data_IF_523221842463
#
_entry.id   IF_523221842463
#
_cell.length_a   1.000
_cell.length_b   1.000
_cell.length_c   1.000
_cell.angle_alpha   90.00
_cell.angle_beta   90.00
_cell.angle_gamma   90.00
#
_symmetry.space_group_name_H-M   'P 1'
#
loop_
_entity.id
_entity.type
_entity.pdbx_description
1 polymer ?
#
# COMPACT_ATOMS: atom_id res chain seq x y z
N UNK A 1 -8.26 -31.05 -15.00
CA UNK A 1 -7.99 -30.11 -13.83
C UNK A 1 -6.83 -30.78 -12.96
N UNK A 2 -5.87 -31.16 -13.37
CA UNK A 2 -4.93 -31.59 -12.41
C UNK A 2 -3.10 -31.66 -13.07
N UNK A 3 -3.19 -31.03 -14.18
CA UNK A 3 -2.19 -30.91 -14.96
C UNK A 3 -1.25 -29.08 -14.69
N UNK A 4 -1.92 -28.76 -14.16
CA UNK A 4 -1.32 -27.34 -14.10
C UNK A 4 -0.09 -27.18 -12.77
N UNK A 5 1.07 -27.06 -13.15
CA UNK A 5 2.52 -27.19 -12.43
C UNK A 5 2.59 -26.01 -10.95
N UNK A 6 2.39 -26.22 -10.05
CA UNK A 6 2.65 -25.47 -8.58
C UNK A 6 3.38 -23.97 -9.36
N UNK A 7 4.56 -24.14 -10.34
CA UNK A 7 4.99 -23.43 -10.77
C UNK A 7 4.43 -22.02 -11.69
N UNK A 8 3.35 -22.98 -12.65
CA UNK A 8 2.35 -22.47 -13.45
C UNK A 8 1.66 -21.05 -12.60
N UNK A 9 0.89 -21.60 -11.60
CA UNK A 9 0.30 -21.13 -10.86
C UNK A 9 1.45 -20.12 -9.87
N UNK A 10 2.47 -19.94 -9.28
CA UNK A 10 3.03 -19.00 -8.69
C UNK A 10 3.94 -18.39 -9.43
N UNK A 11 3.83 -18.30 -10.98
CA UNK A 11 4.20 -17.66 -11.91
C UNK A 11 3.12 -16.45 -12.28
N UNK A 12 2.27 -17.18 -12.57
CA UNK A 12 0.87 -16.70 -12.62
C UNK A 12 0.62 -15.32 -11.72
N UNK A 13 0.43 -15.79 -10.44
CA UNK A 13 0.02 -15.18 -9.50
C UNK A 13 1.69 -13.98 -8.80
N UNK A 14 2.81 -14.59 -9.31
CA UNK A 14 3.69 -13.22 -9.64
C UNK A 14 3.56 -12.30 -10.58
N UNK A 15 3.33 -12.68 -11.71
CA UNK A 15 2.92 -11.84 -12.88
C UNK A 15 1.63 -10.83 -12.54
N UNK A 16 0.74 -11.18 -11.99
CA UNK A 16 -0.42 -10.35 -11.32
C UNK A 16 0.44 -9.34 -10.60
N UNK A 17 1.40 -10.05 -9.14
CA UNK A 17 1.60 -9.04 -8.32
C UNK A 17 2.69 -7.73 -9.29
N UNK A 18 3.23 -8.76 -9.94
CA UNK A 18 4.21 -7.17 -10.82
C UNK A 18 3.49 -6.61 -11.78
N UNK A 19 2.77 -6.68 -12.16
CA UNK A 19 1.53 -6.14 -12.87
C UNK A 19 0.74 -4.86 -12.30
N UNK A 20 0.71 -5.45 -11.00
CA UNK A 20 -0.35 -4.74 -10.00
C UNK A 20 0.70 -3.32 -9.02
N UNK A 21 2.19 -4.17 -9.08
CA UNK A 21 3.51 -2.78 -8.50
C UNK A 21 3.30 -2.34 -9.73
N UNK A 22 3.40 -2.81 -11.08
CA UNK A 22 3.89 -1.63 -12.14
C UNK A 22 2.84 -0.91 -12.82
N UNK A 23 1.47 -1.16 -12.20
CA UNK A 23 0.02 -0.25 -12.70
C UNK A 23 0.30 0.92 -11.33
N UNK A 24 0.75 0.65 -10.08
CA UNK A 24 1.16 1.18 -8.93
C UNK A 24 1.77 2.31 -9.22
N UNK A 25 3.23 1.88 -9.86
CA UNK A 25 4.54 2.75 -10.48
C UNK A 25 3.93 3.34 -11.92
N UNK A 26 3.28 3.53 -11.90
CA UNK A 26 2.23 3.99 -13.52
C UNK A 26 1.03 4.19 -13.48
N UNK A 27 0.64 5.94 -12.55
CA UNK A 27 -0.93 5.63 -12.36
C UNK A 27 -1.52 5.82 -14.42
N UNK A 28 -0.86 6.17 -15.29
CA UNK A 28 -1.39 6.96 -16.56
C UNK A 28 -2.29 6.05 -16.85
N UNK A 29 -2.85 4.83 -16.68
CA UNK A 29 -3.79 3.81 -17.54
C UNK A 29 -4.62 3.01 -16.72
N UNK A 30 -4.72 3.80 -15.35
CA UNK A 30 -5.51 2.98 -14.68
C UNK A 30 -7.18 3.10 -14.50
N UNK A 31 -8.07 3.50 -15.49
CA UNK A 31 -9.41 3.60 -15.93
C UNK A 31 -10.29 3.21 -15.10
N UNK A 32 -11.72 2.80 -15.19
CA UNK A 32 -12.84 1.51 -15.09
C UNK A 32 -12.15 0.49 -14.82
N UNK A 33 -11.00 -0.24 -14.74
CA UNK A 33 -10.65 -1.75 -14.37
C UNK A 33 -9.84 -1.92 -12.97
N UNK A 34 -9.98 -0.95 -11.88
CA UNK A 34 -8.66 -0.73 -11.02
C UNK A 34 -10.11 -1.25 -10.04
N UNK A 35 -11.13 -0.62 -10.15
CA UNK A 35 -12.26 -1.28 -8.91
C UNK A 35 -12.81 -2.84 -9.21
N UNK A 36 -12.53 -3.28 -10.47
CA UNK A 36 -12.86 -4.83 -10.78
C UNK A 36 -11.15 -5.49 -10.34
N UNK A 37 -10.59 -5.13 -10.32
CA UNK A 37 -9.46 -5.92 -10.01
C UNK A 37 -9.15 -5.92 -8.42
N UNK A 38 -9.90 -4.82 -7.75
CA UNK A 38 -10.07 -4.72 -6.27
C UNK A 38 -10.98 -5.97 -5.53
N UNK A 39 -12.15 -6.49 -6.65
CA UNK A 39 -12.73 -7.64 -6.61
C UNK A 39 -11.97 -9.33 -6.54
N UNK A 40 -11.05 -9.00 -7.07
CA UNK A 40 -9.98 -10.02 -6.90
C UNK A 40 -8.88 -10.38 -5.40
N UNK A 41 -9.80 -11.14 -4.62
CA UNK A 41 -8.98 -10.99 -3.23
C UNK A 41 -8.20 -11.94 -3.30
N UNK A 42 -6.64 -10.93 -3.64
CA UNK A 42 -5.54 -11.23 -2.76
C UNK A 42 -4.70 -10.96 -1.62
N UNK A 43 -5.07 -11.57 -1.00
CA UNK A 43 -4.42 -10.90 0.57
C UNK A 43 -3.27 -11.33 0.56
N UNK A 44 -2.59 -12.27 -0.25
CA UNK A 44 -0.83 -12.30 -0.05
C UNK A 44 -0.14 -11.60 -0.49
N UNK A 45 -0.31 -10.71 -1.50
CA UNK A 45 0.41 -9.73 -2.10
C UNK A 45 0.53 -8.71 -1.01
N UNK A 46 -0.69 -7.95 -0.46
CA UNK A 46 -0.43 -6.86 0.34
C UNK A 46 0.01 -7.41 1.53
N UNK A 47 -0.01 -8.61 2.26
CA UNK A 47 0.24 -9.04 3.52
C UNK A 47 2.16 -9.28 3.34
N UNK A 48 2.25 -9.66 1.75
CA UNK A 48 3.88 -9.91 1.67
C UNK A 48 4.50 -8.48 1.68
N UNK A 49 4.07 -7.09 1.15
CA UNK A 49 5.13 -6.17 0.89
C UNK A 49 4.61 -5.32 2.52
N UNK A 50 3.40 -5.47 3.42
CA UNK A 50 3.88 -4.83 4.95
C UNK A 50 4.69 -5.62 4.98
N UNK A 51 4.99 -6.74 5.34
CA UNK A 51 5.56 -7.94 5.73
C UNK A 51 7.49 -6.70 5.40
N UNK A 52 7.63 -7.33 4.52
CA UNK A 52 9.02 -6.58 3.73
C UNK A 52 8.99 -5.41 4.37
N UNK A 53 7.97 -4.46 4.58
CA UNK A 53 8.22 -2.38 4.72
C UNK A 53 8.69 -3.01 5.97
N UNK A 54 8.14 -4.07 7.53
CA UNK A 54 7.78 -3.87 8.34
C UNK A 54 9.31 -4.42 8.69
N UNK A 55 10.01 -5.53 8.19
CA UNK A 55 10.97 -6.25 7.98
C UNK A 55 12.68 -5.20 7.44
N UNK A 56 12.30 -4.36 6.81
CA UNK A 56 13.42 -3.63 6.07
C UNK A 56 13.51 -2.38 7.40
N UNK A 57 12.34 -2.12 7.72
CA UNK A 57 12.48 -0.84 8.87
C UNK A 57 12.87 -1.14 10.09
N UNK A 58 12.81 -2.78 10.64
CA UNK A 58 13.06 -3.07 11.80
C UNK A 58 14.44 -4.07 11.88
N UNK A 59 15.11 -3.98 10.75
CA UNK A 59 17.02 -4.13 10.49
C UNK A 59 17.18 -2.41 11.04
N UNK A 60 17.15 -1.61 10.41
CA UNK A 60 17.44 -0.15 10.42
C UNK A 60 17.27 0.50 12.36
N UNK A 61 16.07 -0.27 13.02
CA UNK A 61 16.10 0.23 14.45
C UNK A 61 16.57 0.10 15.55
N UNK A 62 16.96 0.42 16.23
CA UNK A 62 17.29 0.16 17.88
C UNK A 62 16.82 -1.11 18.19
N UNK A 63 15.24 -0.79 18.56
CA UNK A 63 13.90 -1.44 18.77
C UNK A 63 13.48 -2.45 17.36
N UNK A 64 13.92 -3.71 17.25
CA UNK A 64 13.29 -4.30 15.74
C UNK A 64 11.82 -4.54 15.89
N UNK A 65 11.59 -5.10 17.05
CA UNK A 65 10.03 -5.76 17.72
C UNK A 65 9.32 -4.92 17.52
N UNK A 66 9.35 -3.41 18.41
CA UNK A 66 8.23 -2.10 18.26
C UNK A 66 8.12 -1.52 16.93
N UNK A 67 8.92 -1.62 16.27
CA UNK A 67 8.89 -0.72 14.90
C UNK A 67 8.42 -1.90 13.90
N UNK A 68 8.68 -3.48 13.51
CA UNK A 68 7.60 -4.08 13.67
C UNK A 68 5.88 -4.25 13.94
N UNK A 69 5.65 -3.92 14.99
CA UNK A 69 4.27 -4.08 15.61
C UNK A 69 3.69 -2.48 15.01
N UNK A 70 4.68 -1.24 15.24
CA UNK A 70 3.79 -0.47 14.93
C UNK A 70 3.56 0.19 13.50
N UNK A 71 4.51 -0.38 12.70
CA UNK A 71 3.84 -0.30 11.27
C UNK A 71 2.84 -1.14 11.22
N UNK A 72 2.88 -2.42 11.42
CA UNK A 72 1.81 -3.51 11.19
C UNK A 72 0.64 -3.20 11.75
N UNK A 73 0.07 -2.69 13.20
CA UNK A 73 -0.53 -2.09 13.43
C UNK A 73 -1.42 -0.89 13.07
N UNK A 74 -0.36 0.08 12.34
CA UNK A 74 -0.97 1.10 12.17
C UNK A 74 -1.71 1.29 10.54
N UNK A 75 -0.90 0.04 9.60
CA UNK A 75 -1.71 -0.59 8.97
C UNK A 75 -3.10 -1.18 9.08
N UNK A 76 -3.09 -1.76 9.56
CA UNK A 76 -4.22 -2.61 10.12
C UNK A 76 -5.33 -1.87 10.94
N UNK A 77 -4.98 -1.04 11.10
CA UNK A 77 -5.92 0.71 12.14
C UNK A 77 -6.06 1.17 10.62
N UNK A 78 -5.30 1.84 9.99
CA UNK A 78 -5.92 2.71 8.89
C UNK A 78 -6.62 1.97 7.90
N UNK A 79 -6.92 0.76 7.76
CA UNK A 79 -7.77 -0.15 6.90
C UNK A 79 -8.83 -0.48 8.00
N UNK A 80 -8.73 -0.41 8.97
CA UNK A 80 -9.85 -0.51 9.75
C UNK A 80 -10.86 1.14 9.51
N UNK A 81 -10.13 1.92 9.79
CA UNK A 81 -10.27 3.36 9.67
C UNK A 81 -10.97 3.48 8.25
N UNK A 82 -10.20 3.38 7.34
CA UNK A 82 -10.53 3.85 5.68
C UNK A 82 -12.06 2.95 5.70
N UNK A 83 -12.14 2.04 6.07
CA UNK A 83 -13.49 0.50 5.58
C UNK A 83 -14.75 1.73 6.12
N UNK A 84 -14.49 2.44 7.52
CA UNK A 84 -15.63 2.81 8.59
C UNK A 84 -15.94 3.96 7.83
N UNK A 85 -14.72 5.17 7.01
CA UNK A 85 -14.56 6.22 6.86
C UNK A 85 -15.89 5.78 5.65
N UNK A 86 -15.06 5.08 4.60
CA UNK A 86 -16.02 4.70 3.24
C UNK A 86 -17.71 4.33 3.97
N UNK A 87 -18.08 3.18 4.70
CA UNK A 87 -18.85 2.64 5.22
C UNK A 87 -19.83 4.03 5.52
N UNK A 88 -19.22 5.41 6.31
CA UNK A 88 -20.29 5.94 6.86
C UNK A 88 -20.20 7.39 5.45
N UNK A 89 -19.61 7.36 4.86
CA UNK A 89 -19.86 8.17 3.56
C UNK A 89 -20.78 7.84 2.74
N UNK A 90 -21.02 6.38 2.61
CA UNK A 90 -21.90 6.28 1.95
C UNK A 90 -21.72 5.20 0.96
N UNK A 91 -20.59 5.05 0.39
CA UNK A 91 -19.90 3.88 -0.55
C UNK A 91 -19.81 2.43 -0.13
N UNK A 92 -19.19 1.60 -1.22
CA UNK A 92 -19.19 0.51 -1.25
C UNK A 92 -18.16 -0.39 -1.31
N UNK A 93 -17.19 -1.05 0.45
CA UNK A 93 -15.67 -1.03 0.66
C UNK A 93 -16.30 -2.16 1.41
N UNK A 94 -15.22 -3.50 1.38
CA UNK A 94 -15.48 -4.40 2.30
C UNK A 94 -14.18 -4.05 3.49
N UNK A 95 -14.21 -4.59 4.46
CA UNK A 95 -12.99 -4.38 5.31
C UNK A 95 -11.47 -4.84 4.44
N UNK A 96 -11.14 -6.18 3.76
CA UNK A 96 -10.00 -6.55 3.66
C UNK A 96 -9.73 -6.04 1.97
N UNK A 97 -10.57 -5.52 1.73
CA UNK A 97 -10.45 -4.67 0.05
C UNK A 97 -9.67 -3.36 0.35
N UNK A 98 -9.57 -2.69 1.51
CA UNK A 98 -9.41 -1.80 1.94
C UNK A 98 -7.94 -2.11 2.44
N UNK A 99 -7.72 -3.41 3.60
CA UNK A 99 -6.33 -3.62 3.63
C UNK A 99 -5.67 -4.36 2.30
N UNK A 100 -5.98 -4.92 1.30
CA UNK A 100 -5.06 -4.93 -0.19
C UNK A 100 -4.84 -3.64 -0.99
N UNK A 101 -6.23 -2.61 -0.80
CA UNK A 101 -5.55 -1.47 -1.37
C UNK A 101 -4.59 -0.57 -0.72
N UNK A 102 -4.70 -0.84 0.85
CA UNK A 102 -3.38 0.15 1.19
C UNK A 102 -1.95 -0.59 1.30
N UNK A 103 -2.45 -2.00 1.58
CA UNK A 103 -0.76 -2.67 1.03
C UNK A 103 -0.06 -2.29 -0.50
N UNK A 104 -0.66 -2.68 -1.22
CA UNK A 104 -0.34 -2.73 -2.53
C UNK A 104 -0.06 -0.94 -2.99
N UNK A 105 -0.96 0.01 -2.33
CA UNK A 105 -0.12 1.50 -2.20
C UNK A 105 1.46 2.04 -1.16
N UNK A 106 1.42 0.83 -0.47
CA UNK A 106 2.73 0.72 0.27
C UNK A 106 3.97 0.57 -0.79
N UNK A 107 4.26 -0.01 -1.75
CA UNK A 107 4.98 -0.41 -2.70
C UNK A 107 6.27 0.72 -2.80
N UNK A 108 5.54 1.91 -2.94
CA UNK A 108 6.80 2.70 -3.32
C UNK A 108 7.36 3.22 -2.36
N UNK A 109 7.13 2.70 -0.81
CA UNK A 109 7.48 3.21 0.33
C UNK A 109 8.43 2.01 0.36
N UNK A 110 8.57 0.59 0.20
CA UNK A 110 8.99 -0.20 0.39
C UNK A 110 10.48 0.15 -0.54
N UNK A 111 10.02 0.21 -1.62
CA UNK A 111 11.70 0.66 -2.50
C UNK A 111 12.12 2.23 -1.88
N UNK A 112 11.75 3.05 -1.35
CA UNK A 112 12.47 4.15 -0.84
C UNK A 112 13.37 3.37 0.45
N UNK A 113 12.23 2.93 1.38
CA UNK A 113 13.09 2.29 2.28
C UNK A 113 14.66 1.36 2.11
N UNK A 114 14.46 0.61 1.14
CA UNK A 114 15.40 -0.08 0.43
C UNK A 114 16.30 1.03 -0.14
N UNK A 115 15.96 1.74 -0.74
CA UNK A 115 16.82 2.83 -1.43
C UNK A 115 17.86 4.16 -0.39
N UNK A 116 17.15 3.83 1.29
CA UNK A 116 17.81 4.29 1.46
C UNK A 116 18.53 3.44 2.64
N UNK A 117 19.06 2.39 2.56
CA UNK A 117 19.61 1.71 2.99
C UNK A 117 20.71 1.76 2.25
N UNK A 118 20.94 2.26 0.92
CA UNK A 118 22.08 2.24 0.12
C UNK A 118 22.69 3.89 -0.29
N UNK A 119 22.28 4.77 1.40
CA UNK A 119 22.77 6.10 1.48
C UNK A 119 22.66 6.46 2.79
N UNK A 120 23.59 6.60 4.00
CA UNK A 120 23.10 7.51 4.73
C UNK A 120 23.22 8.58 5.08
N UNK A 121 23.13 9.80 3.73
CA UNK A 121 22.66 11.22 3.56
C UNK A 121 21.34 11.28 4.30
N UNK A 122 21.04 12.21 5.14
CA UNK A 122 19.34 12.25 5.69
C UNK A 122 18.67 12.86 4.91
N UNK A 123 19.43 14.20 3.90
CA UNK A 123 18.51 14.83 2.88
C UNK A 123 18.19 13.73 1.67
N UNK A 124 19.00 13.15 1.75
CA UNK A 124 18.67 11.78 0.23
C UNK A 124 17.75 11.05 0.79
N UNK A 125 17.55 10.63 2.04
CA UNK A 125 16.58 9.97 2.58
C UNK A 125 15.02 10.21 2.96
N UNK A 126 15.01 11.78 3.21
CA UNK A 126 14.25 12.40 3.39
C UNK A 126 13.06 12.79 1.95
N UNK A 127 14.00 12.84 0.85
CA UNK A 127 13.66 13.63 -0.57
C UNK A 127 13.38 11.82 -1.11
N UNK A 128 13.79 11.20 -0.56
CA UNK A 128 13.75 9.45 -1.28
C UNK A 128 11.97 9.16 -0.41
N UNK A 129 12.00 9.38 0.29
CA UNK A 129 10.94 8.88 1.00
C UNK A 129 9.80 9.83 0.98
N UNK A 130 9.45 10.79 0.82
CA UNK A 130 8.47 12.70 0.28
C UNK A 130 8.57 11.74 -1.18
N UNK A 131 9.35 11.94 -1.88
CA UNK A 131 8.42 11.03 -3.26
C UNK A 131 7.86 9.72 -3.30
N UNK A 132 7.91 9.02 -2.19
CA UNK A 132 7.05 7.73 -1.81
C UNK A 132 5.99 7.91 -1.38
N UNK A 133 6.06 8.85 -0.54
CA UNK A 133 4.85 8.89 0.42
C UNK A 133 4.08 9.98 -0.85
N UNK A 134 4.14 10.74 -1.92
CA UNK A 134 3.58 11.61 -2.65
C UNK A 134 2.93 10.65 -3.77
N UNK A 135 3.75 9.64 -4.35
CA UNK A 135 3.70 8.14 -4.71
C UNK A 135 2.70 7.43 -4.61
N UNK A 136 2.61 7.18 -3.14
CA UNK A 136 1.82 6.38 -2.43
C UNK A 136 0.17 6.91 -2.38
N UNK A 137 0.60 8.07 -2.07
CA UNK A 137 -0.89 8.89 -2.04
C UNK A 137 -1.37 9.00 -3.44
N UNK A 138 -0.75 9.46 -4.22
CA UNK A 138 -1.65 9.46 -5.59
C UNK A 138 -2.06 8.20 -6.40
N UNK A 139 -1.29 7.46 -5.75
CA UNK A 139 -1.57 5.94 -6.27
C UNK A 139 -2.93 5.38 -5.58
N UNK A 140 -3.30 6.04 -4.52
CA UNK A 140 -4.35 5.28 -4.00
C UNK A 140 -5.39 6.07 -3.72
N UNK A 141 -5.63 7.51 -4.42
CA UNK A 141 -6.69 8.39 -4.72
C UNK A 141 -7.80 7.40 -5.77
N UNK A 142 -7.02 7.23 -6.93
CA UNK A 142 -8.21 6.42 -8.01
C UNK A 142 -9.14 5.33 -7.24
N UNK A 143 -8.18 4.68 -6.39
CA UNK A 143 -8.80 3.32 -6.01
C UNK A 143 -10.09 4.07 -4.61
N UNK A 144 -9.52 4.73 -3.84
CA UNK A 144 -10.28 5.06 -2.91
C UNK A 144 -11.83 5.89 -3.71
N UNK A 145 -11.73 6.35 -4.76
CA UNK A 145 -12.36 7.36 -5.52
C UNK A 145 -13.49 6.72 -5.76
N UNK A 146 -13.03 5.33 -6.41
CA UNK A 146 -14.29 4.13 -6.94
C UNK A 146 -14.88 3.85 -6.22
N UNK A 147 -15.03 3.92 -5.14
CA UNK A 147 -15.49 2.89 -3.91
C UNK A 147 -16.71 4.39 -3.57
N UNK A 148 -16.46 5.50 -3.79
CA UNK A 148 -17.27 6.78 -3.64
C UNK A 148 -17.98 7.43 -4.32
N UNK A 149 -18.84 8.44 -4.16
CA UNK A 149 -19.60 9.04 -5.51
C UNK A 149 -18.55 10.52 -5.40
N UNK A 150 -18.47 11.66 -6.47
CA UNK A 150 -17.52 12.10 -6.57
C UNK A 150 -17.58 13.22 -5.84
N UNK A 151 -18.50 13.70 -4.90
CA UNK A 151 -18.60 15.06 -4.40
C UNK A 151 -18.51 14.49 -3.05
N UNK A 152 -18.04 13.38 -2.61
CA UNK A 152 -17.06 13.05 -1.01
C UNK A 152 -15.58 12.48 -1.33
N UNK A 153 -15.29 12.49 -2.43
CA UNK A 153 -13.55 11.81 -2.43
C UNK A 153 -12.81 12.24 -1.64
N UNK A 154 -12.72 13.67 -1.18
CA UNK A 154 -11.64 14.16 -0.80
C UNK A 154 -11.87 13.89 0.91
N UNK A 155 -12.95 13.78 1.46
CA UNK A 155 -13.32 13.26 2.88
C UNK A 155 -13.13 11.95 3.06
N UNK A 156 -12.63 11.18 2.17
CA UNK A 156 -12.68 9.24 1.81
C UNK A 156 -10.74 9.33 2.16
N UNK A 157 -10.34 10.03 1.32
CA UNK A 157 -9.03 10.06 0.98
C UNK A 157 -7.85 10.39 2.41
N UNK A 158 -8.60 11.33 2.76
CA UNK A 158 -7.85 12.09 3.91
C UNK A 158 -7.12 11.24 4.81
N UNK A 159 -8.01 10.39 5.65
CA UNK A 159 -6.69 9.37 6.53
C UNK A 159 -6.10 8.55 6.22
N UNK A 160 -6.10 8.31 4.65
CA UNK A 160 -5.00 7.25 3.69
C UNK A 160 -3.85 8.08 3.69
N UNK A 161 -4.45 9.20 3.72
CA UNK A 161 -3.07 10.28 3.48
C UNK A 161 -2.15 10.48 4.35
N UNK A 162 -2.98 10.29 5.24
CA UNK A 162 -2.24 10.97 6.86
C UNK A 162 -1.43 9.33 7.23
N UNK A 163 -1.90 8.54 7.17
CA UNK A 163 -1.73 7.23 7.02
C UNK A 163 -0.20 6.86 6.52
N UNK A 164 0.16 7.72 5.06
CA UNK A 164 1.34 7.19 4.97
C UNK A 164 2.61 8.26 4.75
N UNK A 165 1.96 9.82 5.27
CA UNK A 165 2.77 10.03 6.10
C UNK A 165 3.38 9.74 7.50
N UNK A 166 2.54 9.34 8.16
CA UNK A 166 2.92 8.55 9.30
C UNK A 166 4.00 7.51 9.31
N UNK A 167 3.94 6.72 8.12
CA UNK A 167 4.91 5.27 7.74
C UNK A 167 5.70 5.81 6.71
N UNK A 168 5.97 7.28 6.24
CA UNK A 168 6.82 8.02 6.02
C UNK A 168 7.77 8.74 6.78
N UNK A 169 7.63 8.75 7.86
CA UNK A 169 8.07 9.52 8.76
C UNK A 169 8.77 7.82 9.67
N UNK A 170 8.44 7.23 9.74
CA UNK A 170 8.73 6.07 10.46
C UNK A 170 9.90 5.31 9.66
N UNK A 171 10.09 5.74 8.36
CA UNK A 171 11.40 5.13 7.48
C UNK A 171 12.23 6.42 7.55
N UNK A 172 12.15 7.50 8.08
CA UNK A 172 12.97 8.85 7.66
C UNK A 172 13.41 8.93 9.33
N UNK A 173 13.16 8.38 10.27
CA UNK A 173 13.37 8.29 11.71
C UNK A 173 13.84 7.20 11.87
#
# INVERSE_FOLDING_TARGET
TLDETIWATVRRDCAVVRRNCAAVLLPMNWGANGATRLREWDLWGPLAFVLTLSATLSGGAANASETFSVVFATVGLGAVALTANVLLLGGKIIFLQSVALLGYCVVPLCLASALCLASENKVYRFIVVAAAVTWSSKASVPFVSAAMPASRRALAVYPVMLMYVFLGWLCVA
#
